data_IF_537713412657
#
_entry.id   IF_537713412657
#
_cell.length_a   1.000
_cell.length_b   1.000
_cell.length_c   1.000
_cell.angle_alpha   90.00
_cell.angle_beta   90.00
_cell.angle_gamma   90.00
#
_symmetry.space_group_name_H-M   'P 1'
#
loop_
_entity.id
_entity.type
_entity.pdbx_description
1 polymer ?
#
# COMPACT_ATOMS: atom_id res chain seq x y z
N UNK A 1 -2.31 -0.47 -7.87
CA UNK A 1 -3.60 -0.88 -8.08
C UNK A 1 -4.13 -0.50 -9.30
N UNK A 2 -4.34 -1.75 -10.31
CA UNK A 2 -4.55 -1.28 -11.76
C UNK A 2 -5.88 -0.92 -12.07
N UNK A 3 -6.57 -1.42 -11.22
CA UNK A 3 -8.51 -1.21 -11.30
C UNK A 3 -9.20 -0.29 -10.32
N UNK A 4 -8.11 0.04 -9.57
CA UNK A 4 -8.19 1.67 -9.32
C UNK A 4 -9.80 1.12 -8.41
N UNK A 5 -10.74 0.40 -7.81
CA UNK A 5 -11.72 0.33 -7.03
C UNK A 5 -11.48 -0.07 -5.81
N UNK A 6 -11.75 1.15 -5.21
CA UNK A 6 -11.84 1.88 -3.56
C UNK A 6 -12.54 0.34 -3.13
N UNK A 7 -13.58 -0.64 -3.47
CA UNK A 7 -14.25 -1.88 -2.83
C UNK A 7 -13.05 -2.59 -2.69
N UNK A 8 -12.45 -3.29 -4.43
CA UNK A 8 -11.02 -3.58 -3.89
C UNK A 8 -10.52 -3.44 -3.21
N UNK A 9 -9.56 -2.63 -3.25
CA UNK A 9 -8.48 -2.21 -2.02
C UNK A 9 -9.06 -2.07 -0.94
N UNK A 10 -10.22 -1.59 -0.18
CA UNK A 10 -10.56 -1.80 0.93
C UNK A 10 -10.53 -3.46 1.10
N UNK A 11 -11.22 -4.40 0.32
CA UNK A 11 -10.62 -5.79 1.00
C UNK A 11 -9.44 -6.16 1.07
N UNK A 12 -8.00 -5.39 0.58
CA UNK A 12 -6.92 -5.97 1.00
C UNK A 12 -6.25 -5.42 2.16
N UNK A 13 -6.97 -4.73 3.33
CA UNK A 13 -6.39 -3.73 4.25
C UNK A 13 -7.51 -4.16 5.13
N UNK A 14 -6.84 -4.63 6.77
CA UNK A 14 -6.85 -5.40 8.10
C UNK A 14 -7.85 -3.65 8.48
N UNK A 15 -8.89 -4.43 9.80
CA UNK A 15 -9.52 -3.17 10.01
C UNK A 15 -9.12 -2.35 11.03
N UNK A 16 -7.63 -2.93 11.34
CA UNK A 16 -6.50 -2.13 11.92
C UNK A 16 -5.65 -1.74 11.54
N UNK A 17 -5.45 -1.59 9.88
CA UNK A 17 -4.31 -1.35 9.40
C UNK A 17 -3.79 0.03 9.73
N UNK A 18 -2.72 0.38 9.76
CA UNK A 18 -1.89 1.63 9.58
C UNK A 18 -0.93 1.68 8.55
N UNK A 19 -1.27 3.15 7.72
CA UNK A 19 -1.00 3.55 6.37
C UNK A 19 0.00 4.80 7.21
N UNK A 20 1.23 5.23 6.57
CA UNK A 20 2.16 6.16 7.35
C UNK A 20 2.50 6.91 5.84
N UNK A 21 2.40 8.44 5.84
CA UNK A 21 2.90 8.79 4.77
C UNK A 21 4.10 9.86 5.54
N UNK A 22 4.45 11.10 4.84
CA UNK A 22 5.67 11.82 5.46
C UNK A 22 5.00 12.80 6.34
N UNK A 23 4.19 12.89 6.56
CA UNK A 23 3.47 13.71 7.73
C UNK A 23 2.07 13.50 8.53
N UNK A 24 1.65 12.23 8.37
CA UNK A 24 0.68 11.40 9.05
C UNK A 24 0.56 9.97 9.24
N UNK A 25 -0.04 9.75 10.18
CA UNK A 25 -0.59 8.40 10.20
C UNK A 25 -2.09 8.22 9.83
N UNK A 26 -2.48 7.36 8.65
CA UNK A 26 -4.07 6.84 8.98
C UNK A 26 -4.11 5.94 9.63
N UNK A 27 -4.85 5.76 10.89
CA UNK A 27 -5.50 4.67 11.63
C UNK A 27 -6.45 3.81 11.03
N UNK A 28 -6.50 2.63 10.71
CA UNK A 28 -7.42 1.67 10.71
C UNK A 28 -8.21 1.93 9.08
N UNK A 29 -8.84 0.99 8.78
CA UNK A 29 -9.19 0.93 7.34
C UNK A 29 -9.87 2.07 7.15
N UNK A 30 -11.17 2.58 7.74
CA UNK A 30 -12.03 3.66 7.72
C UNK A 30 -10.94 4.60 7.05
N UNK A 31 -10.49 4.78 7.94
CA UNK A 31 -9.33 6.19 7.84
C UNK A 31 -8.59 6.17 6.69
N UNK A 32 -8.19 4.64 6.16
CA UNK A 32 -6.91 4.92 5.10
C UNK A 32 -7.96 4.56 3.71
N UNK A 33 -8.98 3.77 3.99
CA UNK A 33 -9.47 4.29 2.39
C UNK A 33 -9.84 5.68 2.14
N UNK A 34 -11.01 6.40 3.42
CA UNK A 34 -11.10 7.86 3.30
C UNK A 34 -9.76 8.66 2.96
N UNK A 35 -9.15 8.81 3.45
CA UNK A 35 -7.62 9.22 2.86
C UNK A 35 -7.46 8.92 1.12
N UNK A 36 -7.74 7.46 0.80
CA UNK A 36 -7.27 7.39 -0.53
C UNK A 36 -7.77 7.62 -1.38
N UNK A 37 -9.21 7.92 -1.59
CA UNK A 37 -10.65 8.17 -1.68
C UNK A 37 -10.48 8.84 -3.05
N UNK A 38 -9.34 10.03 -2.74
CA UNK A 38 -8.94 10.86 -3.63
C UNK A 38 -8.48 9.98 -4.98
N UNK A 39 -7.09 9.04 -4.45
CA UNK A 39 -6.81 8.80 -5.86
C UNK A 39 -7.25 8.34 -6.77
N UNK A 40 -8.63 7.40 -6.52
CA UNK A 40 -9.49 6.49 -7.26
C UNK A 40 -10.36 7.72 -8.16
N UNK A 41 -10.73 8.93 -7.86
CA UNK A 41 -11.85 10.02 -8.70
C UNK A 41 -11.20 10.54 -9.52
N UNK A 42 -10.12 10.48 -10.13
CA UNK A 42 -9.49 11.29 -11.21
C UNK A 42 -9.78 10.26 -12.22
N UNK A 43 -9.51 10.98 -13.27
CA UNK A 43 -9.16 9.75 -14.64
C UNK A 43 -8.04 9.04 -14.52
N UNK A 44 -7.22 9.38 -14.39
CA UNK A 44 -5.69 8.48 -14.31
C UNK A 44 -5.12 8.58 -12.48
N UNK A 45 -4.38 7.49 -12.69
CA UNK A 45 -3.96 6.71 -11.60
C UNK A 45 -2.89 8.66 -11.33
N UNK A 46 -2.58 8.88 -9.97
CA UNK A 46 -1.73 10.06 -9.77
C UNK A 46 -0.30 9.04 -9.58
N UNK A 47 -0.15 8.28 -9.77
CA UNK A 47 0.81 7.27 -9.49
C UNK A 47 1.15 5.19 -9.09
N UNK A 48 1.86 5.16 -9.90
CA UNK A 48 1.68 3.32 -9.84
C UNK A 48 2.99 2.52 -9.14
N UNK A 49 2.86 1.53 -8.53
CA UNK A 49 3.97 0.98 -7.68
C UNK A 49 3.70 -0.52 -8.49
N UNK A 50 5.03 -0.97 -8.17
CA UNK A 50 5.39 -2.35 -8.46
C UNK A 50 5.98 -2.87 -7.01
N UNK A 51 5.99 -4.24 -6.75
CA UNK A 51 6.89 -4.88 -5.99
C UNK A 51 8.03 -5.03 -6.61
N UNK A 52 9.54 -4.92 -6.28
CA UNK A 52 10.81 -5.65 -6.69
C UNK A 52 11.33 -5.99 -5.53
N UNK A 53 10.74 -6.43 -3.92
CA UNK A 53 10.95 -7.38 -3.14
C UNK A 53 9.92 -7.72 -3.07
N UNK A 54 10.09 -9.27 -2.12
CA UNK A 54 8.94 -9.55 -1.60
C UNK A 54 9.65 -11.00 -1.30
N UNK A 55 8.88 -10.72 0.34
CA UNK A 55 9.74 -11.84 0.78
C UNK A 55 8.79 -11.83 2.37
N UNK A 56 8.51 -13.44 2.83
CA UNK A 56 7.74 -13.94 3.43
C UNK A 56 8.41 -14.69 4.38
N UNK A 57 7.68 -14.50 5.69
CA UNK A 57 8.60 -15.42 7.31
C UNK A 57 8.45 -16.84 6.74
N UNK A 58 9.54 -17.33 7.31
CA UNK A 58 9.72 -18.56 6.98
C UNK A 58 7.93 -19.37 7.82
N UNK A 59 7.36 -18.88 9.09
CA UNK A 59 6.05 -19.21 9.87
C UNK A 59 4.91 -18.73 8.63
N UNK A 60 5.02 -18.51 7.45
CA UNK A 60 3.93 -18.10 6.75
C UNK A 60 2.88 -17.13 7.32
N UNK A 61 2.78 -16.53 8.00
CA UNK A 61 2.15 -15.59 8.67
C UNK A 61 2.17 -14.39 7.93
N UNK A 62 3.45 -13.69 7.96
CA UNK A 62 3.85 -11.98 7.36
C UNK A 62 4.65 -12.16 6.83
N UNK A 63 4.52 -11.12 5.60
CA UNK A 63 5.11 -11.00 4.07
C UNK A 63 5.62 -9.59 4.08
N UNK A 64 6.55 -9.23 3.24
CA UNK A 64 7.22 -7.59 3.43
C UNK A 64 7.24 -7.68 1.59
N UNK A 65 6.82 -6.27 1.08
CA UNK A 65 6.49 -6.17 -0.19
C UNK A 65 7.02 -4.73 -0.35
N UNK A 66 8.29 -4.10 -1.14
CA UNK A 66 8.64 -2.93 -1.07
C UNK A 66 8.95 -2.59 -2.86
N UNK A 67 9.07 -1.45 -3.14
CA UNK A 67 9.46 -1.03 -4.50
C UNK A 67 9.02 0.58 -5.09
N UNK A 68 9.37 0.24 -6.36
CA UNK A 68 9.37 1.70 -6.61
C UNK A 68 8.24 2.48 -6.85
N UNK A 69 7.68 3.79 -6.69
CA UNK A 69 6.73 4.31 -6.46
C UNK A 69 6.94 5.51 -8.25
N UNK A 70 5.94 5.40 -8.93
CA UNK A 70 6.11 6.24 -9.79
C UNK A 70 5.21 7.18 -10.65
N UNK A 71 5.15 8.44 -11.03
CA UNK A 71 4.35 9.47 -11.68
C UNK A 71 3.92 9.02 -12.56
N UNK A 72 3.02 9.38 -13.39
CA UNK A 72 2.13 8.98 -14.73
C UNK A 72 3.10 9.41 -15.80
N UNK A 73 4.05 9.98 -15.84
CA UNK A 73 5.45 10.32 -16.57
C UNK A 73 6.37 8.83 -16.41
N UNK A 74 5.87 7.61 -15.55
CA UNK A 74 7.42 6.83 -15.09
C UNK A 74 8.49 7.57 -14.22
N UNK A 75 8.48 8.34 -14.11
CA UNK A 75 9.35 8.93 -13.27
C UNK A 75 9.13 8.40 -11.92
N UNK A 76 10.42 7.86 -11.02
CA UNK A 76 10.60 7.31 -9.42
C UNK A 76 9.97 8.65 -8.62
N UNK A 77 8.90 8.53 -7.98
CA UNK A 77 8.96 9.65 -7.11
C UNK A 77 9.38 9.27 -5.21
N UNK A 78 8.98 8.07 -5.32
CA UNK A 78 9.60 7.18 -3.91
C UNK A 78 9.57 5.57 -3.95
N UNK A 79 9.80 5.50 -2.68
CA UNK A 79 9.37 3.90 -2.33
C UNK A 79 8.06 3.69 -1.63
N UNK A 80 7.78 2.28 -1.31
CA UNK A 80 6.59 2.35 -0.36
C UNK A 80 7.34 0.68 -0.22
N UNK A 81 6.96 0.36 1.01
CA UNK A 81 7.02 -0.89 2.16
C UNK A 81 5.83 -0.91 2.29
N UNK A 82 5.03 -2.26 2.45
CA UNK A 82 3.97 -2.93 2.81
C UNK A 82 4.09 -4.63 3.63
N UNK A 83 3.53 -4.34 4.56
CA UNK A 83 3.60 -5.69 5.34
C UNK A 83 2.23 -6.19 5.41
N UNK A 84 2.19 -7.50 5.24
CA UNK A 84 0.95 -8.21 5.04
C UNK A 84 1.03 -9.14 6.23
N UNK A 85 0.01 -9.44 6.96
CA UNK A 85 -0.49 -10.21 7.47
C UNK A 85 -1.49 -11.50 6.47
N UNK A 86 -1.37 -13.07 6.98
CA UNK A 86 -2.32 -13.76 6.24
C UNK A 86 -2.97 -14.13 7.96
N UNK A 87 -4.49 -13.97 7.04
CA UNK A 87 -5.63 -13.97 7.82
C UNK A 87 -5.98 -15.15 8.64
N UNK A 88 -7.05 -15.56 8.99
CA UNK A 88 -7.53 -17.09 9.64
C UNK A 88 -8.43 -17.73 8.57
N UNK A 89 -9.03 -16.81 7.91
CA UNK A 89 -9.43 -17.56 6.42
C UNK A 89 -8.56 -17.72 4.91
N UNK A 90 -6.90 -17.68 5.05
CA UNK A 90 -5.91 -17.56 4.31
C UNK A 90 -5.67 -16.69 3.73
N UNK A 91 -6.40 -15.40 3.97
CA UNK A 91 -6.19 -14.35 2.85
C UNK A 91 -5.15 -13.62 3.23
N UNK A 92 -4.28 -12.65 2.34
CA UNK A 92 -3.58 -11.90 2.90
C UNK A 92 -3.94 -10.58 2.93
N UNK A 93 -3.45 -9.67 3.75
CA UNK A 93 -3.91 -8.48 4.00
C UNK A 93 -3.10 -7.47 4.46
N UNK A 94 -2.86 -6.25 4.15
CA UNK A 94 -1.96 -4.98 4.66
C UNK A 94 -2.48 -4.86 6.00
N UNK A 95 -1.22 -4.91 7.03
CA UNK A 95 -1.28 -4.34 8.39
C UNK A 95 -0.47 -2.96 8.47
N UNK A 96 0.34 -2.88 7.84
CA UNK A 96 1.35 -1.52 7.92
C UNK A 96 1.90 -1.00 6.42
N UNK A 97 1.75 -0.28 5.92
CA UNK A 97 2.24 0.56 4.52
C UNK A 97 2.68 1.71 4.89
N UNK A 98 4.00 1.84 3.94
CA UNK A 98 4.64 3.39 4.35
C UNK A 98 5.65 3.25 3.10
N UNK A 99 5.04 5.03 2.81
CA UNK A 99 5.87 5.45 1.15
C UNK A 99 6.86 6.44 1.86
N UNK A 100 7.75 6.30 1.40
CA UNK A 100 8.59 7.21 1.45
C UNK A 100 9.17 7.62 0.16
N UNK A 101 9.69 9.77 0.34
CA UNK A 101 10.29 10.07 -1.14
C UNK A 101 11.35 9.29 -0.81
N UNK A 102 11.87 9.62 -2.61
CA UNK A 102 13.59 8.62 -3.20
C UNK A 102 14.36 9.00 -1.62
N UNK A 103 14.95 7.97 -1.48
CA UNK A 103 16.02 8.47 0.15
C UNK A 103 16.81 8.83 -0.77
N UNK A 104 17.70 10.35 -0.23
CA UNK A 104 19.31 10.36 -1.09
C UNK A 104 20.18 9.50 -0.94
N UNK A 105 20.94 9.21 -2.17
CA UNK A 105 21.70 8.49 -1.78
C UNK A 105 23.29 8.99 -2.22
#
# INVERSE_FOLDING_TARGET
>A
MADRDPAAFASFITDEALFFDAKSVLRGKAAVVSGWSAYFAGPRAPFSWAPETVEVLASGTLALTSGPVRDPDGRQTGTFTSIWRRESDGRWKVVFDKGCPPCAR
#
